data_IF_620508438600
#
_entry.id   IF_620508438600
#
_cell.length_a   1.000
_cell.length_b   1.000
_cell.length_c   1.000
_cell.angle_alpha   90.00
_cell.angle_beta   90.00
_cell.angle_gamma   90.00
#
_symmetry.space_group_name_H-M   'P 1'
#
loop_
_entity.id
_entity.type
_entity.pdbx_description
1 polymer ?
#
# COMPACT_ATOMS: atom_id res chain seq x y z
N UNK A 1 -10.64 -22.14 14.72
CA UNK A 1 -10.91 -20.77 13.30
C UNK A 1 -12.34 -21.18 12.45
N UNK A 2 -12.82 -20.40 11.83
CA UNK A 2 -14.03 -20.39 11.47
C UNK A 2 -14.02 -20.66 9.94
N UNK A 3 -14.77 -22.00 9.58
CA UNK A 3 -14.52 -22.61 8.49
C UNK A 3 -14.80 -21.11 7.17
N UNK A 4 -14.07 -21.44 6.25
CA UNK A 4 -14.07 -19.93 5.41
C UNK A 4 -14.97 -20.35 3.97
N UNK A 5 -15.54 -19.06 3.74
CA UNK A 5 -17.15 -18.96 3.45
C UNK A 5 -16.29 -19.07 1.60
N UNK A 6 -15.29 -18.85 1.21
CA UNK A 6 -14.21 -18.85 0.01
C UNK A 6 -13.45 -19.90 -0.71
N UNK A 7 -13.47 -20.16 -1.45
CA UNK A 7 -12.25 -20.81 -2.18
C UNK A 7 -11.86 -21.30 -3.27
N UNK A 8 -10.35 -21.04 -3.39
CA UNK A 8 -10.05 -20.86 -4.95
C UNK A 8 -10.45 -22.14 -5.61
N UNK A 9 -11.03 -22.07 -6.74
CA UNK A 9 -11.00 -22.81 -7.84
C UNK A 9 -10.44 -21.93 -9.26
N UNK A 10 -10.19 -23.04 -10.37
CA UNK A 10 -9.52 -22.53 -11.43
C UNK A 10 -10.76 -22.40 -12.51
N UNK A 11 -10.99 -20.56 -13.07
CA UNK A 11 -11.34 -19.87 -14.06
C UNK A 11 -11.92 -20.65 -15.14
N UNK A 12 -12.75 -20.86 -16.59
CA UNK A 12 -12.67 -20.86 -17.86
C UNK A 12 -11.49 -20.08 -18.75
N UNK A 13 -11.41 -18.97 -18.63
CA UNK A 13 -10.24 -18.27 -19.42
C UNK A 13 -9.46 -16.92 -18.73
N UNK A 14 -9.68 -16.94 -17.41
CA UNK A 14 -8.76 -16.13 -15.97
C UNK A 14 -7.55 -16.34 -15.39
N UNK A 15 -7.33 -17.86 -15.13
CA UNK A 15 -6.22 -18.75 -14.11
C UNK A 15 -7.14 -18.91 -12.91
N UNK A 16 -6.68 -18.55 -12.14
CA UNK A 16 -7.50 -19.14 -10.43
C UNK A 16 -8.18 -17.76 -10.19
N UNK A 17 -9.48 -18.25 -9.65
CA UNK A 17 -10.13 -17.32 -8.84
C UNK A 17 -10.95 -17.58 -7.39
N UNK A 18 -11.17 -16.72 -6.81
CA UNK A 18 -12.68 -16.91 -5.73
C UNK A 18 -14.10 -17.23 -6.09
N UNK A 19 -14.45 -18.44 -5.17
CA UNK A 19 -15.75 -19.19 -5.61
C UNK A 19 -16.72 -19.00 -4.12
N UNK A 20 -17.63 -18.60 -3.73
CA UNK A 20 -18.20 -18.66 -2.80
C UNK A 20 -18.99 -20.23 -2.67
N UNK A 21 -18.81 -20.59 -1.11
CA UNK A 21 -18.84 -22.39 -0.59
C UNK A 21 -20.02 -22.27 -0.15
N UNK A 22 -21.17 -21.04 0.11
CA UNK A 22 -22.22 -20.44 0.55
C UNK A 22 -23.43 -19.36 -0.03
N UNK A 23 -24.45 -19.09 -0.11
CA UNK A 23 -25.01 -18.12 0.35
C UNK A 23 -24.54 -16.79 0.78
N UNK A 24 -24.35 -15.81 0.19
CA UNK A 24 -23.36 -14.90 0.78
C UNK A 24 -24.51 -13.44 1.11
N UNK A 25 -24.47 -12.87 2.41
CA UNK A 25 -25.51 -11.72 2.00
C UNK A 25 -24.75 -10.06 2.07
N UNK A 26 -25.26 -9.17 1.88
CA UNK A 26 -24.66 -7.68 1.65
C UNK A 26 -24.33 -7.86 2.82
N UNK A 27 -22.64 -6.68 3.15
CA UNK A 27 -21.93 -6.71 4.24
C UNK A 27 -21.08 -7.68 4.71
N UNK A 28 -21.47 -8.81 4.80
CA UNK A 28 -21.03 -10.14 4.66
C UNK A 28 -19.63 -10.26 4.69
N UNK A 29 -18.64 -10.58 5.71
CA UNK A 29 -17.27 -10.72 5.95
C UNK A 29 -16.83 -11.99 5.32
N UNK A 30 -16.15 -11.96 4.31
CA UNK A 30 -16.06 -12.92 3.41
C UNK A 30 -14.08 -13.04 3.91
N UNK A 31 -13.39 -12.53 4.07
CA UNK A 31 -12.34 -12.60 4.50
C UNK A 31 -11.47 -11.42 4.82
N UNK A 32 -10.19 -11.53 5.72
CA UNK A 32 -9.35 -10.21 6.44
C UNK A 32 -7.73 -10.55 6.17
N UNK A 33 -6.81 -10.32 5.77
CA UNK A 33 -5.70 -10.14 5.99
C UNK A 33 -4.70 -8.95 5.72
N UNK A 34 -4.02 -8.89 6.63
CA UNK A 34 -2.75 -8.16 6.68
C UNK A 34 -1.79 -7.67 5.37
N UNK A 35 -1.05 -7.04 5.09
CA UNK A 35 -1.18 -6.86 4.15
C UNK A 35 0.70 -7.82 4.32
N UNK A 36 1.05 -8.98 3.04
CA UNK A 36 2.02 -9.83 3.15
C UNK A 36 3.71 -8.94 3.57
N UNK A 37 3.94 -7.69 2.90
CA UNK A 37 4.60 -6.37 3.09
C UNK A 37 3.86 -5.41 2.49
N UNK A 38 4.12 -4.49 3.18
CA UNK A 38 4.13 -2.68 2.70
C UNK A 38 4.53 -1.56 3.06
N UNK A 39 4.40 -0.55 1.86
CA UNK A 39 5.40 0.79 2.80
C UNK A 39 4.22 1.71 2.17
N UNK A 40 4.71 3.13 2.65
CA UNK A 40 4.01 4.22 2.05
C UNK A 40 4.51 4.60 0.57
N UNK A 41 3.42 5.19 -0.07
CA UNK A 41 3.28 5.86 -1.59
C UNK A 41 4.60 7.42 -1.07
N UNK A 42 5.40 7.46 -2.14
CA UNK A 42 6.30 8.68 -2.52
C UNK A 42 5.80 9.99 -1.93
N UNK A 43 4.09 10.33 -2.95
CA UNK A 43 3.51 11.45 -2.36
C UNK A 43 3.16 11.77 -1.19
N UNK A 44 3.33 10.61 -0.21
CA UNK A 44 2.94 10.68 1.23
C UNK A 44 3.77 9.94 2.21
N UNK A 45 5.06 9.86 2.19
CA UNK A 45 5.97 9.87 2.27
C UNK A 45 6.32 11.31 3.56
N UNK A 46 6.32 11.04 4.92
CA UNK A 46 7.01 12.08 5.48
C UNK A 46 5.22 12.86 6.03
N UNK A 47 4.02 12.30 5.28
CA UNK A 47 2.83 13.01 5.82
C UNK A 47 1.79 11.85 6.92
N UNK A 48 2.20 11.21 6.16
CA UNK A 48 1.75 9.79 7.41
C UNK A 48 2.40 8.96 8.23
N UNK A 49 1.78 7.96 8.79
CA UNK A 49 2.48 7.34 9.63
C UNK A 49 2.91 6.11 9.03
N UNK A 50 4.47 5.50 8.20
CA UNK A 50 4.58 4.34 7.76
C UNK A 50 3.85 3.11 7.62
N UNK A 51 3.38 3.00 9.68
CA UNK A 51 2.87 1.73 9.74
C UNK A 51 1.74 2.00 9.89
N UNK A 52 0.20 2.98 10.37
CA UNK A 52 -0.60 2.52 10.61
C UNK A 52 -1.36 3.37 9.35
N UNK A 53 -0.81 4.56 8.41
CA UNK A 53 -0.68 5.10 7.21
C UNK A 53 -2.02 5.98 7.65
N UNK A 54 -2.11 6.36 9.14
CA UNK A 54 -3.07 7.99 9.42
C UNK A 54 -2.23 9.03 9.09
N UNK A 55 -2.41 10.24 8.42
CA UNK A 55 -2.04 11.02 8.74
C UNK A 55 -1.62 11.65 10.14
N UNK A 56 -0.35 12.49 10.64
CA UNK A 56 0.05 13.38 11.65
C UNK A 56 -0.82 14.08 12.04
N UNK A 57 -1.98 14.45 13.01
CA UNK A 57 -2.43 15.62 13.32
C UNK A 57 -1.32 16.55 13.97
N UNK A 58 -1.28 17.75 12.52
CA UNK A 58 -0.51 18.71 12.92
C UNK A 58 -1.20 19.46 14.31
N UNK A 59 -1.04 18.80 15.34
CA UNK A 59 -1.28 19.44 16.50
C UNK A 59 0.09 20.44 16.96
N UNK A 60 0.22 22.09 16.99
CA UNK A 60 0.96 22.49 17.20
C UNK A 60 2.08 22.03 18.42
N UNK A 61 2.08 20.61 18.99
CA UNK A 61 2.68 20.31 19.98
C UNK A 61 3.80 19.59 19.82
N UNK A 62 5.13 20.32 19.47
CA UNK A 62 6.17 20.13 19.56
C UNK A 62 6.56 18.62 20.06
N UNK A 63 7.16 17.57 19.07
CA UNK A 63 8.03 16.75 19.17
C UNK A 63 9.58 17.17 19.60
N UNK A 64 10.58 17.40 20.24
CA UNK A 64 11.72 18.27 20.18
C UNK A 64 13.15 17.21 20.02
N UNK A 65 12.66 15.66 19.43
CA UNK A 65 13.48 14.79 19.36
C UNK A 65 13.52 14.01 18.14
N UNK A 66 13.14 13.99 17.17
CA UNK A 66 13.91 13.21 16.01
C UNK A 66 14.25 14.18 15.19
N UNK A 67 15.72 15.03 15.22
CA UNK A 67 16.04 16.05 14.18
C UNK A 67 16.23 15.34 13.05
N UNK A 68 16.31 16.49 12.04
CA UNK A 68 15.74 16.18 10.70
C UNK A 68 17.06 15.66 10.09
N UNK A 69 17.62 14.25 10.06
CA UNK A 69 18.30 13.39 9.32
C UNK A 69 18.28 13.84 7.99
N UNK A 70 17.80 14.91 7.20
CA UNK A 70 18.36 14.54 5.58
C UNK A 70 17.05 14.97 5.25
N UNK A 71 16.49 16.40 5.32
CA UNK A 71 15.43 17.24 3.93
C UNK A 71 16.55 18.04 3.65
N UNK A 72 17.31 17.46 2.44
CA UNK A 72 18.26 17.73 1.83
C UNK A 72 16.65 18.51 1.03
N UNK A 73 16.59 20.46 0.87
CA UNK A 73 16.16 20.72 0.51
C UNK A 73 16.96 21.11 -1.20
N UNK A 74 16.60 20.31 -2.25
CA UNK A 74 17.77 20.46 -3.33
C UNK A 74 16.74 19.95 -4.26
N UNK A 75 16.49 21.18 -5.35
CA UNK A 75 15.91 21.04 -6.69
C UNK A 75 14.26 20.44 -7.18
N UNK A 76 13.64 21.06 -7.23
CA UNK A 76 13.27 21.23 -8.59
C UNK A 76 13.53 20.72 -10.03
N UNK A 77 13.91 19.63 -9.90
CA UNK A 77 14.38 19.30 -11.60
C UNK A 77 13.80 17.63 -11.37
N UNK A 78 12.61 17.62 -12.48
CA UNK A 78 12.33 16.46 -13.15
C UNK A 78 13.09 16.15 -13.33
N UNK A 79 14.44 15.58 -13.22
CA UNK A 79 15.23 14.63 -14.47
C UNK A 79 14.52 13.78 -15.47
N UNK A 80 14.94 13.75 -16.28
CA UNK A 80 13.81 13.19 -17.53
C UNK A 80 14.75 11.79 -17.29
N UNK A 81 13.85 10.69 -17.67
CA UNK A 81 14.41 8.99 -18.05
C UNK A 81 16.05 9.66 -18.44
N UNK A 82 16.55 8.14 -18.60
CA UNK A 82 17.62 8.69 -19.51
C UNK A 82 17.66 7.38 -20.41
N UNK A 83 17.75 8.45 -21.74
CA UNK A 83 17.54 7.99 -22.98
C UNK A 83 18.32 6.84 -23.51
N UNK A 84 17.79 5.29 -23.68
CA UNK A 84 18.64 4.12 -23.78
C UNK A 84 19.37 4.41 -24.97
N UNK A 85 20.66 4.75 -24.88
CA UNK A 85 21.87 4.76 -26.06
C UNK A 85 22.39 3.34 -26.18
N UNK A 86 21.73 2.14 -26.51
CA UNK A 86 21.68 0.44 -26.77
C UNK A 86 21.59 0.16 -27.41
N UNK A 87 21.01 1.19 -29.17
CA UNK A 87 21.25 0.08 -29.98
C UNK A 87 22.21 0.08 -31.33
N UNK A 88 23.15 -0.78 -31.68
CA UNK A 88 23.37 -0.67 -32.60
C UNK A 88 22.49 -0.45 -34.17
#
# INVERSE_FOLDING_TARGET
MEPLKVEKFSTANRGNGLRALAQLRPGELLFRSDPLAYTVCKGSRGVVCDRCLLGYVWSAVAYPSLGPRGVGARGTSWGRPPRDSSRP
#
